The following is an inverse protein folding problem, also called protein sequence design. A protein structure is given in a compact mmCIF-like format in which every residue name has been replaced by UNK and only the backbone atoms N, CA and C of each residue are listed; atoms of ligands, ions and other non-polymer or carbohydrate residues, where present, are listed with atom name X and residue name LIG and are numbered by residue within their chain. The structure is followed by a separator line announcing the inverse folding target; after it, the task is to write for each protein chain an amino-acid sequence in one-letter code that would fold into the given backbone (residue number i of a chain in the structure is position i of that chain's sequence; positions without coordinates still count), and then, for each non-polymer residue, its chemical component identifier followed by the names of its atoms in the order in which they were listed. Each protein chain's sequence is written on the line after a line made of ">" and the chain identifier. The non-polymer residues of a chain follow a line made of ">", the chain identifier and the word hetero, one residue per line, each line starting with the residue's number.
data_IF_110573467305
#
_entry.id   IF_110573467305
#
_cell.length_a   1.000
_cell.length_b   1.000
_cell.length_c   1.000
_cell.angle_alpha   90.00
_cell.angle_beta   90.00
_cell.angle_gamma   90.00
#
_symmetry.space_group_name_H-M   'P 1'
#
loop_
_entity.id
_entity.type
_entity.pdbx_description
1 polymer ?
#
# COMPACT_ATOMS: atom_id res chain seq x y z
N UNK A 1 15.51 -21.49 10.50
CA UNK A 1 15.94 -20.84 11.42
C UNK A 1 14.31 -20.43 12.32
N UNK A 2 14.43 -20.02 13.70
CA UNK A 2 13.90 -19.62 14.88
C UNK A 2 13.07 -18.38 14.50
N UNK A 3 12.20 -17.92 14.20
CA UNK A 3 11.55 -16.38 14.03
C UNK A 3 12.66 -15.39 14.83
N UNK A 4 12.56 -15.64 16.22
CA UNK A 4 13.16 -14.81 17.41
C UNK A 4 14.42 -14.57 17.15
N UNK A 5 15.35 -15.86 16.53
CA UNK A 5 16.47 -15.99 15.94
C UNK A 5 16.98 -14.91 14.66
N UNK A 6 16.09 -14.84 13.51
CA UNK A 6 15.82 -14.40 12.80
C UNK A 6 15.77 -12.94 12.89
N UNK A 7 15.18 -12.09 13.81
CA UNK A 7 14.80 -11.17 14.15
C UNK A 7 16.06 -10.65 14.44
N UNK A 8 16.39 -11.29 16.18
CA UNK A 8 17.85 -10.90 16.60
C UNK A 8 19.16 -10.61 15.48
N UNK A 9 19.27 -11.38 14.74
CA UNK A 9 20.40 -11.79 13.84
C UNK A 9 19.94 -10.19 12.63
N UNK A 10 19.10 -9.89 12.26
CA UNK A 10 18.92 -8.94 11.49
C UNK A 10 18.70 -7.35 11.98
N UNK A 11 18.77 -7.45 13.52
CA UNK A 11 18.70 -6.25 14.90
C UNK A 11 17.52 -5.92 14.33
N UNK A 12 16.10 -6.39 14.69
CA UNK A 12 15.21 -5.88 14.40
C UNK A 12 14.32 -6.17 15.82
N UNK A 13 13.27 -5.60 16.11
CA UNK A 13 12.56 -5.45 16.80
C UNK A 13 11.98 -6.80 17.43
N UNK A 14 11.65 -7.31 18.54
CA UNK A 14 11.17 -8.51 19.16
C UNK A 14 9.19 -8.79 17.94
N UNK A 15 9.08 -10.39 18.12
CA UNK A 15 7.76 -10.48 17.36
C UNK A 15 6.88 -10.04 18.51
N UNK A 16 5.72 -9.23 17.85
CA UNK A 16 4.80 -8.73 18.54
C UNK A 16 3.70 -10.03 19.12
N UNK A 17 3.26 -9.96 20.28
CA UNK A 17 2.69 -11.60 21.34
C UNK A 17 1.06 -10.50 21.04
N UNK A 18 0.01 -11.28 21.21
CA UNK A 18 -1.57 -10.83 21.62
C UNK A 18 -1.45 -9.65 23.04
N UNK A 19 -0.77 -9.85 23.92
CA UNK A 19 -0.79 -9.19 25.39
C UNK A 19 -0.16 -7.24 25.12
N UNK A 20 0.58 -7.56 23.73
CA UNK A 20 0.92 -6.18 23.56
C UNK A 20 -0.03 -5.44 22.44
N UNK A 21 -0.96 -5.80 22.50
CA UNK A 21 -1.97 -5.16 21.68
C UNK A 21 -3.91 -5.73 21.69
N UNK A 22 -3.73 -5.92 23.20
CA UNK A 22 -4.76 -6.19 23.77
C UNK A 22 -5.87 -5.55 23.23
N UNK A 23 -5.81 -4.18 22.98
CA UNK A 23 -6.65 -3.16 23.14
C UNK A 23 -7.14 -3.18 21.47
N UNK A 24 -6.14 -3.81 20.69
CA UNK A 24 -6.59 -3.59 19.25
C UNK A 24 -6.95 -4.92 18.84
N UNK A 25 -7.59 -5.98 18.19
CA UNK A 25 -8.21 -7.15 17.90
C UNK A 25 -7.78 -7.46 16.29
N UNK A 26 -7.39 -6.25 15.76
CA UNK A 26 -7.19 -6.42 14.46
C UNK A 26 -5.67 -7.00 14.20
N UNK A 27 -5.03 -6.99 14.99
CA UNK A 27 -3.81 -7.59 14.38
C UNK A 27 -3.44 -9.31 14.22
N UNK A 28 -4.64 -9.57 15.32
CA UNK A 28 -4.73 -11.05 15.81
C UNK A 28 -5.03 -11.87 14.31
N UNK A 29 -6.13 -11.13 13.84
CA UNK A 29 -6.81 -11.62 12.86
C UNK A 29 -6.11 -11.12 11.50
N UNK A 30 -5.50 -9.83 11.10
CA UNK A 30 -4.70 -9.81 9.95
C UNK A 30 -3.77 -10.23 10.31
N UNK A 31 -2.79 -10.67 11.31
CA UNK A 31 -1.63 -11.67 11.15
C UNK A 31 -2.14 -13.46 10.46
N UNK A 32 -3.50 -14.17 10.92
CA UNK A 32 -3.82 -15.06 10.48
C UNK A 32 -4.01 -15.02 8.70
N UNK A 33 -4.48 -14.03 8.56
CA UNK A 33 -4.88 -13.75 7.01
C UNK A 33 -3.46 -13.38 5.90
N UNK A 34 -2.62 -12.64 6.85
CA UNK A 34 -1.29 -12.38 6.17
C UNK A 34 -0.05 -13.80 6.29
N UNK A 35 -0.58 -14.66 7.11
CA UNK A 35 0.50 -15.54 7.17
C UNK A 35 0.11 -16.89 6.51
N UNK A 36 -1.55 -16.51 5.75
CA UNK A 36 -1.97 -18.06 4.81
C UNK A 36 -1.91 -17.63 3.90
N UNK A 37 -1.62 -15.72 3.54
CA UNK A 37 -1.10 -15.52 2.13
C UNK A 37 -0.08 -15.44 1.58
N UNK A 38 1.12 -15.57 2.59
CA UNK A 38 2.51 -16.19 2.39
C UNK A 38 2.87 -17.14 2.34
N UNK A 39 1.87 -18.02 2.52
CA UNK A 39 1.93 -19.09 2.12
C UNK A 39 1.87 -20.23 1.10
N UNK A 40 0.55 -19.37 0.80
CA UNK A 40 -0.40 -19.63 -0.33
C UNK A 40 0.26 -19.09 -1.94
N UNK A 41 0.69 -17.72 -1.51
CA UNK A 41 1.03 -17.18 -2.55
C UNK A 41 2.64 -17.72 -3.82
N UNK A 42 3.51 -18.35 -3.06
CA UNK A 42 4.64 -18.90 -3.88
C UNK A 42 4.35 -20.56 -2.86
N UNK A 43 3.75 -21.26 -4.06
CA UNK A 43 3.58 -22.32 -3.00
C UNK A 43 4.82 -23.29 -3.31
N UNK A 44 5.63 -22.70 -3.92
CA UNK A 44 6.88 -23.65 -3.97
C UNK A 44 8.26 -23.03 -3.44
N UNK A 45 7.65 -22.01 -2.47
CA UNK A 45 8.76 -21.51 -2.03
C UNK A 45 8.09 -20.52 -0.81
N UNK A 46 7.33 -21.16 0.40
CA UNK A 46 6.31 -20.77 1.06
C UNK A 46 7.41 -19.56 1.79
N UNK A 47 6.17 -18.50 2.73
CA UNK A 47 7.23 -17.74 3.33
C UNK A 47 6.31 -17.65 4.70
N UNK A 48 7.07 -17.10 5.63
CA UNK A 48 6.21 -16.65 6.86
C UNK A 48 5.97 -15.10 7.16
N UNK A 49 4.79 -15.27 7.95
CA UNK A 49 4.66 -13.48 8.15
C UNK A 49 4.32 -13.40 9.42
N UNK A 50 5.34 -12.28 10.14
CA UNK A 50 4.79 -11.61 11.43
C UNK A 50 4.54 -10.74 11.93
N UNK A 51 4.28 -9.94 13.21
CA UNK A 51 3.96 -8.38 13.42
C UNK A 51 5.17 -8.55 14.02
N UNK A 52 5.80 -7.31 14.01
CA UNK A 52 7.14 -7.00 14.81
C UNK A 52 6.59 -5.50 16.14
N UNK A 53 6.96 -5.48 17.21
CA UNK A 53 6.73 -4.72 18.31
C UNK A 53 6.90 -3.14 17.40
N UNK A 54 8.15 -3.27 16.61
CA UNK A 54 8.39 -1.93 16.19
C UNK A 54 7.12 -0.80 15.97
N UNK A 55 7.77 0.43 16.52
CA UNK A 55 6.48 1.74 16.35
C UNK A 55 6.92 2.42 14.74
N UNK A 56 8.24 1.98 13.93
CA UNK A 56 8.16 2.77 12.87
C UNK A 56 7.74 2.11 11.81
N UNK A 57 7.08 2.94 10.89
CA UNK A 57 6.16 2.77 9.66
C UNK A 57 6.94 2.16 8.42
N UNK A 58 6.85 0.63 8.60
CA UNK A 58 7.92 -0.08 7.62
C UNK A 58 7.23 -1.39 7.61
N UNK A 59 7.53 -2.04 6.61
CA UNK A 59 7.68 -3.92 6.62
C UNK A 59 9.21 -4.13 5.99
N UNK A 60 9.62 -5.53 5.98
CA UNK A 60 10.99 -5.84 5.69
C UNK A 60 10.65 -7.42 5.25
N UNK A 61 11.06 -7.78 4.30
CA UNK A 61 11.49 -9.44 3.79
C UNK A 61 13.13 -9.88 4.21
N UNK A 62 12.87 -11.02 5.51
CA UNK A 62 14.00 -11.43 5.82
C UNK A 62 14.50 -12.75 4.39
N UNK A 63 15.09 -12.09 3.55
CA UNK A 63 15.66 -13.34 2.39
C UNK A 63 15.82 -14.54 3.17
N UNK A 64 17.24 -15.00 3.78
CA UNK A 64 18.02 -16.03 4.39
C UNK A 64 16.44 -17.05 5.30
N UNK A 65 15.76 -16.04 5.65
CA UNK A 65 14.94 -17.28 7.13
C UNK A 65 13.46 -17.04 6.70
N UNK A 66 13.13 -16.64 5.01
CA UNK A 66 12.00 -16.52 4.35
C UNK A 66 10.33 -16.42 5.37
N UNK A 67 10.92 -15.04 5.70
CA UNK A 67 9.86 -13.84 6.69
C UNK A 67 9.78 -13.20 6.06
N UNK A 68 8.56 -12.25 5.75
CA UNK A 68 7.63 -10.87 5.75
C UNK A 68 7.70 -10.47 7.37
N UNK A 69 7.90 -9.50 8.13
CA UNK A 69 8.31 -8.69 8.91
C UNK A 69 7.36 -6.95 8.62
N UNK A 70 6.13 -7.03 9.32
CA UNK A 70 5.30 -5.88 9.28
C UNK A 70 5.55 -5.17 10.99
N UNK A 71 5.89 -3.83 10.83
CA UNK A 71 5.89 -3.32 11.92
C UNK A 71 4.60 -2.92 12.28
N UNK A 72 4.52 -3.14 13.74
CA UNK A 72 3.35 -2.37 14.63
C UNK A 72 2.59 -0.93 14.05
N UNK A 73 3.87 -0.28 14.06
CA UNK A 73 3.94 1.91 13.69
C UNK A 73 2.81 1.03 12.31
N UNK A 74 3.30 0.88 11.19
CA UNK A 74 2.81 0.28 9.69
C UNK A 74 0.96 -0.31 9.86
N UNK A 75 1.08 -0.98 10.57
CA UNK A 75 -0.46 -1.62 10.99
C UNK A 75 -1.34 -0.56 11.42
N UNK A 76 -0.64 0.39 12.59
CA UNK A 76 -1.49 0.95 13.24
C UNK A 76 -1.87 2.37 11.62
N UNK A 77 -1.02 3.11 11.55
CA UNK A 77 -0.82 3.52 10.29
C UNK A 77 -2.22 2.78 9.33
N UNK A 78 -2.25 1.86 9.18
CA UNK A 78 -3.16 1.15 8.55
C UNK A 78 -4.63 1.58 8.96
N UNK A 79 -4.71 1.24 10.36
CA UNK A 79 -5.40 1.47 10.99
C UNK A 79 -6.29 2.69 11.00
N UNK A 80 -5.37 3.70 11.76
CA UNK A 80 -6.02 4.74 10.92
C UNK A 80 -6.15 5.70 9.98
N UNK A 81 -5.47 5.17 8.85
CA UNK A 81 -5.82 5.55 7.17
C UNK A 81 -7.45 5.38 7.39
N UNK A 82 -7.72 4.25 7.40
CA UNK A 82 -8.89 3.27 7.56
C UNK A 82 -10.10 3.67 8.04
N UNK A 83 -9.71 4.23 9.32
CA UNK A 83 -10.39 4.64 10.45
C UNK A 83 -10.85 6.63 9.64
N UNK A 84 -9.93 6.55 9.16
CA UNK A 84 -10.21 8.50 8.84
C UNK A 84 -10.94 8.23 7.23
N UNK A 85 -10.49 7.45 6.00
CA UNK A 85 -11.23 6.97 5.30
C UNK A 85 -12.88 6.65 5.88
N UNK A 86 -12.71 6.00 6.31
CA UNK A 86 -14.45 5.69 7.09
C UNK A 86 -15.48 6.61 8.15
N UNK A 87 -14.24 7.84 8.07
CA UNK A 87 -15.34 9.24 8.52
C UNK A 87 -15.08 10.03 8.27
N UNK A 88 -14.45 10.34 7.07
CA UNK A 88 -14.37 11.35 6.10
C UNK A 88 -15.61 11.28 5.30
N UNK A 89 -16.35 10.35 4.82
CA UNK A 89 -17.68 10.75 4.29
C UNK A 89 -17.22 10.13 3.05
N UNK A 90 -16.40 10.09 2.58
CA UNK A 90 -16.29 10.01 0.81
C UNK A 90 -16.54 8.69 0.45
N UNK A 91 -16.93 7.60 1.72
CA UNK A 91 -17.98 6.81 0.76
C UNK A 91 -19.72 7.02 1.21
N UNK A 92 -19.95 8.03 0.48
CA UNK A 92 -21.38 8.32 0.31
C UNK A 92 -22.57 7.02 0.82
N UNK A 93 -22.32 6.02 0.17
CA UNK A 93 -23.32 4.81 -0.43
C UNK A 93 -23.42 3.90 1.13
N UNK A 94 -22.49 4.13 1.74
CA UNK A 94 -22.30 3.24 2.81
C UNK A 94 -23.23 4.12 3.98
N UNK A 95 -23.96 3.37 4.96
CA UNK A 95 -24.85 3.83 6.24
C UNK A 95 -23.83 4.57 7.05
N UNK A 96 -24.59 5.59 7.33
CA UNK A 96 -24.21 7.15 7.92
C UNK A 96 -23.51 7.89 7.22
N UNK A 97 -23.32 7.83 6.09
CA UNK A 97 -22.55 8.47 4.93
C UNK A 97 -23.19 10.14 5.52
N UNK A 98 -21.96 10.98 5.59
CA UNK A 98 -22.31 12.09 5.50
C UNK A 98 -21.50 12.93 4.42
N UNK A 99 -21.82 13.92 3.81
CA UNK A 99 -21.43 14.51 2.65
C UNK A 99 -19.87 15.09 3.49
N UNK A 100 -18.53 14.72 2.45
CA UNK A 100 -17.57 14.91 2.62
C UNK A 100 -17.08 16.47 3.17
N UNK A 101 -16.57 16.75 4.19
CA UNK A 101 -16.13 18.13 4.41
C UNK A 101 -15.02 17.99 4.64
N UNK A 102 -14.55 19.21 3.44
CA UNK A 102 -12.79 19.92 3.48
C UNK A 102 -13.13 20.93 3.76
N UNK A 103 -11.67 21.77 4.53
CA UNK A 103 -11.43 23.01 4.71
C UNK A 103 -10.29 23.30 4.00
N UNK A 104 -9.72 24.22 3.46
CA UNK A 104 -8.62 24.79 3.24
C UNK A 104 -7.87 25.64 4.54
N UNK A 105 -8.64 25.76 5.74
CA UNK A 105 -8.39 26.20 6.83
C UNK A 105 -7.38 25.56 7.69
N UNK A 106 -7.77 24.14 7.37
CA UNK A 106 -7.09 22.80 8.02
C UNK A 106 -5.65 22.41 7.33
N UNK A 107 -5.52 23.15 6.22
CA UNK A 107 -4.17 23.09 5.73
C UNK A 107 -2.99 24.10 6.53
N UNK A 108 -2.28 23.26 7.72
CA UNK A 108 -1.14 23.60 7.82
C UNK A 108 0.11 23.45 6.70
N UNK A 109 1.05 23.97 7.32
CA UNK A 109 2.60 23.73 6.48
C UNK A 109 2.66 22.31 5.85
N UNK A 110 3.28 21.98 5.18
CA UNK A 110 3.43 20.55 4.35
C UNK A 110 3.57 19.47 5.01
N UNK A 111 3.40 19.05 6.20
CA UNK A 111 3.50 18.19 7.28
C UNK A 111 3.45 16.17 6.24
N UNK A 112 4.42 15.74 6.66
CA UNK A 112 4.48 14.42 6.43
C UNK A 112 2.81 13.81 6.52
N UNK A 113 1.87 13.07 6.02
CA UNK A 113 0.74 12.58 6.02
C UNK A 113 1.23 11.64 7.10
N UNK A 114 1.70 11.07 7.45
CA UNK A 114 2.49 9.34 8.60
C UNK A 114 2.52 10.42 9.67
N UNK A 115 2.96 11.69 9.65
CA UNK A 115 3.29 12.24 11.62
C UNK A 115 1.66 12.62 12.17
N UNK A 116 0.61 12.81 11.28
CA UNK A 116 -0.98 12.53 11.60
C UNK A 116 -1.56 10.85 11.65
N UNK A 117 -0.75 10.26 11.50
CA UNK A 117 -1.22 8.87 11.46
C UNK A 117 -0.57 8.54 13.04
N UNK A 118 0.36 8.69 13.35
CA UNK A 118 1.38 8.68 14.78
C UNK A 118 1.01 9.09 15.60
N UNK A 119 0.94 8.57 16.66
CA UNK A 119 1.31 7.48 17.63
C UNK A 119 0.15 6.38 17.63
N UNK A 120 0.38 5.56 18.00
CA UNK A 120 -0.88 4.30 18.57
C UNK A 120 -2.38 4.61 18.11
N UNK A 121 -3.35 4.19 17.22
CA UNK A 121 -4.34 4.53 17.69
C UNK A 121 -5.32 4.35 19.03
N UNK A 122 -5.82 5.42 19.55
CA UNK A 122 -7.25 4.90 20.57
C UNK A 122 -7.72 4.19 20.16
N UNK A 123 -7.87 2.96 20.00
CA UNK A 123 -9.13 1.93 19.34
C UNK A 123 -10.84 2.23 19.83
N UNK A 124 -11.01 2.78 20.91
CA UNK A 124 -11.89 3.09 21.74
C UNK A 124 -12.42 4.28 21.28
N UNK A 125 -11.43 5.30 21.55
CA UNK A 125 -11.82 6.39 21.33
C UNK A 125 -11.76 6.63 19.78
N UNK A 126 -11.17 6.58 19.02
CA UNK A 126 -11.33 6.55 17.79
C UNK A 126 -12.43 5.83 16.80
N UNK A 127 -12.74 4.69 17.31
CA UNK A 127 -13.65 3.63 16.52
C UNK A 127 -15.06 4.41 16.78
N UNK A 128 -15.38 4.86 17.66
CA UNK A 128 -16.81 5.04 18.81
C UNK A 128 -17.37 5.71 17.65
N UNK A 129 -16.81 6.01 16.75
CA UNK A 129 -18.19 7.14 15.64
C UNK A 129 -19.00 6.38 14.49
N UNK A 130 -17.94 5.59 14.40
CA UNK A 130 -18.37 4.44 13.04
C UNK A 130 -18.41 2.51 13.36
N UNK A 131 -17.54 2.33 14.58
CA UNK A 131 -17.41 0.93 14.58
C UNK A 131 -19.16 0.23 15.10
N UNK A 132 -19.81 1.12 15.78
CA UNK A 132 -21.60 0.74 15.80
C UNK A 132 -22.37 0.65 14.67
N UNK A 133 -22.02 1.40 13.57
CA UNK A 133 -22.43 1.54 12.16
C UNK A 133 -21.90 -0.23 11.20
N UNK A 134 -22.78 -0.91 11.10
CA UNK A 134 -22.10 -2.03 10.39
C UNK A 134 -22.00 -2.44 9.10
N UNK A 135 -22.56 -1.51 8.32
CA UNK A 135 -21.78 -1.13 7.03
C UNK A 135 -20.22 -0.58 6.67
N UNK A 136 -20.12 0.75 7.86
CA UNK A 136 -18.96 1.20 7.97
C UNK A 136 -17.77 0.28 8.66
N UNK A 137 -18.38 -0.81 10.00
CA UNK A 137 -17.53 -1.80 10.46
C UNK A 137 -16.13 -2.25 9.35
N UNK A 138 -17.62 -2.61 8.44
CA UNK A 138 -17.10 -3.82 6.97
C UNK A 138 -16.11 -3.03 6.27
N UNK A 139 -16.29 -1.69 5.82
CA UNK A 139 -15.62 -0.70 5.31
C UNK A 139 -14.08 -0.62 5.40
N UNK A 140 -14.09 -0.62 6.65
CA UNK A 140 -13.09 -0.18 7.61
C UNK A 140 -12.24 -1.67 7.77
N UNK A 141 -12.83 -2.87 7.91
CA UNK A 141 -12.20 -4.29 7.90
C UNK A 141 -11.38 -4.36 6.66
N UNK A 142 -12.56 -4.12 5.69
CA UNK A 142 -11.66 -4.17 4.06
C UNK A 142 -11.14 -3.51 3.71
N UNK A 143 -10.54 -2.09 4.02
CA UNK A 143 -9.46 -1.24 3.91
C UNK A 143 -8.17 -1.58 4.73
N UNK A 144 -8.34 -1.65 5.58
CA UNK A 144 -7.34 -2.45 6.77
C UNK A 144 -6.29 -4.08 6.19
N UNK A 145 -7.68 -4.90 5.96
CA UNK A 145 -7.19 -6.39 4.73
C UNK A 145 -6.37 -5.83 3.25
N UNK A 146 -7.20 -4.88 2.87
CA UNK A 146 -6.41 -4.49 1.82
C UNK A 146 -5.13 -3.66 1.74
N UNK A 147 -4.72 -3.00 2.49
CA UNK A 147 -3.84 -2.30 2.81
C UNK A 147 -2.69 -2.91 2.96
N UNK A 148 -2.87 -4.02 4.21
CA UNK A 148 -1.77 -5.04 4.99
C UNK A 148 -1.70 -6.06 3.93
N UNK A 149 -2.67 -6.69 3.28
CA UNK A 149 -2.12 -7.65 1.93
C UNK A 149 -1.42 -6.85 0.70
N UNK A 150 -1.77 -5.78 0.07
CA UNK A 150 -1.15 -4.98 -0.27
C UNK A 150 0.86 -4.83 -0.54
N UNK A 151 0.63 -4.68 1.21
CA UNK A 151 2.11 -4.61 1.42
C UNK A 151 2.95 -5.89 1.37
N UNK A 152 2.03 -6.53 2.25
CA UNK A 152 2.66 -8.34 2.20
C UNK A 152 2.94 -8.88 0.86
N UNK A 153 2.37 -8.40 -0.14
CA UNK A 153 2.11 -8.35 -1.44
C UNK A 153 3.64 -7.94 -2.27
N UNK A 154 3.75 -6.72 -1.72
CA UNK A 154 4.56 -6.31 -2.33
C UNK A 154 6.25 -6.75 -1.77
N UNK A 155 6.23 -7.15 0.03
CA UNK A 155 7.12 -7.78 0.10
C UNK A 155 7.87 -8.91 -0.99
N UNK A 156 6.19 -9.73 -0.98
CA UNK A 156 6.64 -11.66 -1.42
C UNK A 156 6.66 -10.99 -2.68
N UNK A 157 6.36 -9.87 -3.72
CA UNK A 157 6.90 -9.74 -4.94
C UNK A 157 8.24 -9.17 -5.56
N UNK A 158 9.34 -8.85 -4.23
CA UNK A 158 10.24 -8.75 -3.94
C UNK A 158 11.48 -10.19 -3.77
N UNK A 159 10.68 -10.74 -3.40
CA UNK A 159 11.19 -12.60 -3.08
C UNK A 159 10.71 -13.29 -4.66
N UNK A 160 9.46 -13.19 -5.29
CA UNK A 160 9.15 -13.36 -6.12
C UNK A 160 10.37 -13.10 -7.67
N UNK A 161 10.41 -11.78 -8.10
CA UNK A 161 11.43 -11.23 -8.77
C UNK A 161 12.76 -11.40 -8.28
N UNK A 162 13.13 -12.27 -7.21
CA UNK A 162 14.38 -12.50 -6.68
C UNK A 162 15.59 -11.31 -6.40
N UNK A 163 14.92 -9.77 -5.97
CA UNK A 163 15.44 -9.14 -6.21
C UNK A 163 16.79 -8.99 -4.76
N UNK A 164 16.53 -10.22 -3.83
CA UNK A 164 17.43 -10.43 -2.96
C UNK A 164 18.61 -10.82 -3.01
N UNK A 165 19.16 -11.65 -4.26
CA UNK A 165 19.96 -12.76 -4.80
C UNK A 165 21.36 -11.64 -4.83
N UNK A 166 21.95 -10.51 -4.68
CA UNK A 166 22.78 -9.53 -4.47
C UNK A 166 23.09 -10.14 -2.88
N UNK A 167 22.52 -10.42 -2.36
CA UNK A 167 22.77 -10.61 -0.80
C UNK A 167 23.91 -11.85 -0.09
N UNK A 168 23.31 -13.01 -1.54
CA UNK A 168 23.94 -14.45 -1.17
C UNK A 168 25.13 -14.11 -1.10
N UNK A 169 25.55 -12.84 -1.81
CA UNK A 169 27.19 -12.94 -2.81
C UNK A 169 28.26 -11.82 -1.88
N UNK A 170 27.50 -11.08 -0.72
CA UNK A 170 28.00 -9.75 -0.36
C UNK A 170 28.11 -9.38 0.65
N UNK A 171 27.06 -10.31 1.83
CA UNK A 171 27.96 -10.15 3.07
C UNK A 171 27.63 -9.04 4.14
N UNK A 172 26.72 -7.80 3.89
CA UNK A 172 26.25 -6.88 4.98
C UNK A 172 24.85 -6.31 4.82
N UNK A 173 23.73 -6.92 3.98
CA UNK A 173 22.61 -6.88 4.44
C UNK A 173 21.67 -7.69 3.93
N UNK A 174 20.89 -8.65 4.57
CA UNK A 174 19.94 -9.80 4.31
C UNK A 174 18.53 -9.48 4.32
N UNK A 175 18.10 -7.89 4.25
CA UNK A 175 17.40 -7.83 4.58
C UNK A 175 16.69 -6.57 3.13
N UNK A 176 15.13 -6.40 2.70
CA UNK A 176 14.80 -5.48 1.88
C UNK A 176 13.68 -4.71 2.96
N UNK A 177 13.91 -3.03 2.76
CA UNK A 177 12.81 -2.61 3.88
C UNK A 177 12.31 -1.24 3.00
N UNK A 178 11.08 -1.27 3.14
CA UNK A 178 10.04 -0.53 3.08
C UNK A 178 9.85 -0.05 3.95
N UNK A 179 9.88 1.16 3.78
CA UNK A 179 9.98 2.68 4.94
C UNK A 179 9.21 3.95 4.56
N UNK A 180 8.28 4.45 5.00
CA UNK A 180 8.08 5.60 5.04
C UNK A 180 9.42 6.88 5.38
N UNK A 181 8.80 7.47 4.16
CA UNK A 181 10.00 8.78 3.49
C UNK A 181 11.25 7.85 3.47
N UNK A 182 11.28 6.97 1.86
CA UNK A 182 12.55 7.11 1.23
C UNK A 182 13.36 7.61 1.29
N UNK A 183 14.39 6.55 1.86
CA UNK A 183 16.21 7.47 1.97
C UNK A 183 16.58 7.97 0.72
N UNK A 184 17.85 8.27 0.33
CA UNK A 184 18.84 8.64 -0.30
C UNK A 184 19.99 7.95 -1.05
N UNK A 185 20.29 7.22 -1.87
CA UNK A 185 21.17 6.91 -2.66
C UNK A 185 22.08 7.43 -3.28
N UNK A 186 23.51 7.00 -4.34
CA UNK A 186 23.84 7.09 -4.94
C UNK A 186 23.06 6.59 -6.55
N UNK A 187 22.88 7.57 -7.22
CA UNK A 187 21.93 7.28 -8.73
C UNK A 187 22.55 5.81 -9.67
N UNK A 188 23.53 5.47 -9.60
CA UNK A 188 23.59 3.80 -9.88
C UNK A 188 23.26 2.95 -9.38
N UNK A 189 22.73 3.13 -7.88
CA UNK A 189 22.08 2.24 -6.96
C UNK A 189 20.49 2.76 -6.88
N UNK A 190 20.29 3.83 -6.82
CA UNK A 190 18.69 4.06 -6.45
C UNK A 190 18.14 3.54 -7.53
N UNK A 191 18.27 4.00 -9.33
CA UNK A 191 17.43 3.89 -10.00
C UNK A 191 16.91 2.44 -10.23
N UNK A 192 18.20 0.89 -10.29
CA UNK A 192 17.59 -0.25 -9.94
C UNK A 192 16.97 -0.31 -8.69
N UNK A 193 17.22 0.55 -7.43
CA UNK A 193 16.02 0.04 -6.11
C UNK A 193 14.92 0.36 -6.95
N UNK A 194 14.56 1.91 -7.51
CA UNK A 194 13.52 2.11 -8.02
C UNK A 194 12.61 1.03 -9.06
N UNK A 195 13.37 0.62 -9.61
CA UNK A 195 12.70 -0.45 -10.82
C UNK A 195 12.29 -1.47 -10.10
N UNK A 196 12.80 -2.08 -9.17
CA UNK A 196 12.16 -3.19 -8.11
C UNK A 196 11.30 -2.69 -7.54
N UNK A 197 11.54 -1.85 -6.71
CA UNK A 197 10.01 -1.38 -6.37
C UNK A 197 8.82 -1.47 -7.09
N UNK A 198 8.75 -0.80 -7.94
CA UNK A 198 7.66 -1.06 -9.80
C UNK A 198 6.94 -2.36 -9.78
N UNK A 199 8.32 -3.35 -9.90
CA UNK A 199 7.93 -4.50 -10.12
C UNK A 199 7.31 -5.07 -8.95
N UNK A 200 7.80 -5.23 -7.53
CA UNK A 200 7.13 -5.42 -6.62
C UNK A 200 5.51 -4.61 -6.40
N UNK A 201 5.34 -3.44 -7.14
CA UNK A 201 4.36 -2.66 -6.56
C UNK A 201 3.18 -3.31 -7.95
N UNK A 202 3.60 -3.95 -9.03
CA UNK A 202 2.60 -4.56 -10.20
C UNK A 202 2.39 -5.65 -9.37
N UNK A 203 3.13 -6.71 -8.95
CA UNK A 203 2.92 -7.99 -8.61
C UNK A 203 2.01 -7.59 -7.67
N UNK A 204 2.32 -7.05 -6.44
CA UNK A 204 1.15 -6.45 -5.40
C UNK A 204 -0.31 -6.35 -5.99
N UNK A 205 0.16 -5.57 -6.64
CA UNK A 205 -1.41 -5.11 -7.20
C UNK A 205 -2.53 -6.01 -8.09
N UNK A 206 -1.93 -7.16 -9.25
CA UNK A 206 -2.45 -7.82 -9.92
C UNK A 206 -2.54 -9.04 -8.95
N UNK A 207 -1.79 -9.04 -8.16
CA UNK A 207 -2.17 -10.71 -7.20
C UNK A 207 -3.32 -10.10 -6.27
N UNK A 208 -3.47 -8.80 -5.48
CA UNK A 208 -4.43 -8.15 -4.96
C UNK A 208 -6.05 -8.14 -5.74
N UNK A 209 -5.79 -7.90 -6.74
CA UNK A 209 -6.98 -7.95 -7.90
C UNK A 209 -7.49 -9.06 -7.80
N UNK A 210 -6.85 -10.11 -7.95
CA UNK A 210 -6.77 -11.99 -8.06
C UNK A 210 -7.54 -12.10 -7.16
N UNK A 211 -7.11 -11.87 -5.54
CA UNK A 211 -7.63 -12.21 -4.38
C UNK A 211 -9.16 -11.70 -4.76
N UNK A 212 -9.11 -10.69 -4.48
CA UNK A 212 -10.32 -9.75 -4.32
C UNK A 212 -11.54 -10.26 -5.04
N UNK A 213 -11.25 -10.61 -6.56
CA UNK A 213 -12.18 -11.02 -7.72
C UNK A 213 -12.64 -12.14 -7.21
N UNK A 214 -11.36 -13.41 -6.77
CA UNK A 214 -11.51 -14.61 -5.94
C UNK A 214 -12.56 -14.34 -5.12
N UNK A 215 -12.10 -14.03 -3.95
CA UNK A 215 -13.06 -14.01 -3.16
C UNK A 215 -14.52 -13.52 -2.76
N UNK A 216 -14.69 -12.34 -4.12
CA UNK A 216 -16.30 -11.72 -4.12
C UNK A 216 -16.95 -12.91 -4.77
N UNK A 217 -16.14 -14.48 -5.48
CA UNK A 217 -16.93 -14.68 -6.24
C UNK A 217 -16.91 -16.55 -5.40
N UNK A 218 -16.16 -16.66 -4.49
CA UNK A 218 -16.15 -17.96 -2.91
C UNK A 218 -17.22 -16.85 -2.54
N UNK A 219 -17.39 -16.18 -1.75
CA UNK A 219 -17.86 -15.73 -0.48
C UNK A 219 -18.94 -14.92 -0.53
N UNK A 220 -19.56 -15.14 -2.39
CA UNK A 220 -20.89 -14.28 -2.74
C UNK A 220 -21.74 -14.74 -1.91
N UNK A 221 -22.14 -15.00 -1.05
CA UNK A 221 -23.03 -15.94 -0.27
C UNK A 221 -23.31 -14.76 1.09
N UNK A 222 -22.02 -14.56 1.89
CA UNK A 222 -21.82 -13.57 2.92
C UNK A 222 -22.22 -12.50 2.58
N UNK A 223 -22.52 -12.05 3.66
CA UNK A 223 -23.44 -10.49 3.84
C UNK A 223 -22.42 -9.66 3.83
N UNK A 224 -21.13 -9.40 4.40
CA UNK A 224 -20.15 -8.49 4.12
C UNK A 224 -19.82 -8.44 2.53
N UNK A 225 -20.05 -9.80 1.77
CA UNK A 225 -19.39 -9.44 0.63
C UNK A 225 -20.33 -8.33 -0.87
N UNK A 226 -21.77 -9.13 -0.18
CA UNK A 226 -22.64 -8.85 -0.61
C UNK A 226 -22.96 -7.19 -0.59
N UNK A 227 -22.58 -6.95 1.10
CA UNK A 227 -22.74 -5.24 0.91
C UNK A 227 -21.49 -4.90 -0.30
N UNK A 228 -20.09 -5.34 -0.01
CA UNK A 228 -19.20 -4.69 -0.72
C UNK A 228 -19.32 -4.57 -2.37
N UNK A 229 -19.80 -6.17 -2.86
CA UNK A 229 -20.34 -6.12 -4.24
C UNK A 229 -20.94 -4.89 -4.32
N UNK A 230 -22.23 -4.68 -3.79
CA UNK A 230 -23.76 -3.87 -4.08
C UNK A 230 -23.23 -2.79 -4.22
N UNK A 231 -22.40 -2.07 -3.30
CA UNK A 231 -21.79 -0.64 -2.99
C UNK A 231 -20.31 -0.49 -3.46
N UNK A 232 -19.45 -0.88 -3.94
CA UNK A 232 -17.95 -1.40 -3.75
C UNK A 232 -17.55 -1.78 -5.11
N UNK A 233 -17.35 -3.05 -5.29
CA UNK A 233 -17.08 -4.08 -5.67
C UNK A 233 -18.03 -5.02 -6.52
N UNK A 234 -18.81 -3.69 -7.60
CA UNK A 234 -19.60 -4.42 -8.82
C UNK A 234 -19.34 -5.28 -9.53
N UNK A 235 -18.14 -5.25 -9.74
CA UNK A 235 -17.30 -5.40 -11.18
C UNK A 235 -16.16 -5.35 -10.91
N UNK A 236 -15.32 -5.89 -12.26
CA UNK A 236 -14.06 -5.48 -12.62
C UNK A 236 -13.21 -4.16 -12.43
N UNK A 237 -13.85 -3.25 -12.88
CA UNK A 237 -14.19 -1.73 -13.00
C UNK A 237 -13.97 -1.14 -11.64
N UNK A 238 -14.86 -1.67 -10.91
CA UNK A 238 -14.54 -1.00 -9.85
C UNK A 238 -13.93 -1.82 -8.79
N UNK A 239 -13.90 -2.96 -9.16
CA UNK A 239 -12.40 -3.59 -8.14
C UNK A 239 -10.80 -2.92 -8.27
N UNK A 240 -10.82 -2.82 -9.75
CA UNK A 240 -9.89 -1.93 -9.81
C UNK A 240 -9.50 -0.17 -9.71
N UNK A 241 -10.82 -0.23 -9.75
CA UNK A 241 -11.19 2.17 -9.28
C UNK A 241 -11.22 1.54 -7.22
N UNK A 242 -11.15 0.90 -6.85
CA UNK A 242 -10.64 0.68 -5.26
C UNK A 242 -9.43 0.19 -5.23
N UNK A 243 -9.09 -0.56 -6.49
CA UNK A 243 -7.28 -0.77 -5.69
C UNK A 243 -6.69 0.38 -6.00
N UNK A 244 -6.61 1.05 -7.12
CA UNK A 244 -5.93 2.31 -7.51
C UNK A 244 -6.42 3.19 -6.18
N UNK A 245 -7.70 3.47 -6.01
CA UNK A 245 -8.04 4.88 -4.31
C UNK A 245 -7.23 4.07 -3.13
N UNK A 246 -6.93 2.75 -3.06
CA UNK A 246 -6.33 2.39 -1.73
C UNK A 246 -4.63 2.83 -2.00
N UNK A 247 -4.00 2.26 -2.88
CA UNK A 247 -3.04 2.07 -3.33
C UNK A 247 -2.94 3.50 -3.42
N UNK A 248 -3.50 4.69 -3.75
CA UNK A 248 -2.91 6.06 -3.90
C UNK A 248 -2.96 7.36 -2.68
N UNK A 249 -3.90 6.52 -1.14
CA UNK A 249 -3.60 6.75 -0.32
C UNK A 249 -2.53 6.11 0.62
N UNK A 250 -2.45 4.85 0.03
CA UNK A 250 -0.68 4.10 0.50
C UNK A 250 0.58 4.95 0.28
N UNK A 251 0.61 5.37 -0.97
CA UNK A 251 1.87 5.81 -1.36
C UNK A 251 1.68 7.70 -1.44
N UNK A 252 0.61 8.35 -1.05
CA UNK A 252 0.51 9.64 0.13
C UNK A 252 0.88 9.28 1.19
N UNK A 253 1.16 8.55 1.63
CA UNK A 253 1.34 8.15 3.65
C UNK A 253 2.30 7.76 3.62
N UNK A 254 3.17 7.06 2.65
CA UNK A 254 4.25 6.34 2.43
C UNK A 254 5.64 7.44 2.29
N UNK A 255 5.30 8.69 1.17
CA UNK A 255 5.93 9.47 0.26
C UNK A 255 6.38 10.49 1.51
N UNK A 256 7.54 10.65 0.72
CA UNK A 256 8.48 12.29 1.42
C UNK A 256 7.50 13.34 0.77
N UNK A 257 7.74 14.22 1.56
CA UNK A 257 7.10 16.05 1.60
C UNK A 257 8.09 16.58 0.55
N UNK A 258 9.66 16.38 0.70
CA UNK A 258 10.05 17.42 -0.07
C UNK A 258 10.83 16.38 -1.02
N UNK A 259 9.74 15.28 -1.83
CA UNK A 259 10.66 15.14 -2.80
C UNK A 259 10.77 15.92 -3.91
N UNK A 260 10.12 16.95 -4.06
CA UNK A 260 10.31 18.15 -5.16
C UNK A 260 11.62 18.92 -4.90
N UNK A 261 12.22 19.16 -4.27
CA UNK A 261 12.78 19.85 -3.77
C UNK A 261 14.62 19.05 -3.59
N UNK A 262 14.12 17.48 -4.06
CA UNK A 262 15.48 17.25 -3.85
C UNK A 262 15.62 16.31 -5.39
N UNK A 263 17.08 15.69 -5.51
CA UNK A 263 16.74 14.72 -7.16
C UNK A 263 16.21 13.48 -6.77
N UNK A 264 15.13 13.32 -7.37
CA UNK A 264 14.13 11.55 -7.03
C UNK A 264 14.70 10.65 -7.77
N UNK A 265 16.24 11.02 -8.60
CA UNK A 265 16.88 9.94 -9.39
C UNK A 265 17.52 9.47 -8.15
N UNK A 266 18.14 9.77 -7.03
CA UNK A 266 18.40 9.36 -6.01
C UNK A 266 17.50 8.82 -5.01
N UNK A 267 16.55 8.45 -4.99
CA UNK A 267 15.46 8.10 -3.74
C UNK A 267 15.11 6.60 -4.16
N UNK A 268 15.26 6.08 -3.13
CA UNK A 268 15.36 4.24 -3.01
C UNK A 268 14.11 4.03 -3.01
N UNK A 269 13.10 5.11 -3.33
CA UNK A 269 12.05 4.65 -4.18
C UNK A 269 11.45 5.80 -4.93
N UNK A 270 10.05 5.31 -6.03
CA UNK A 270 10.00 6.37 -6.70
C UNK A 270 9.04 7.42 -6.00
N UNK A 271 8.48 8.61 -6.31
CA UNK A 271 7.71 9.52 -5.78
C UNK A 271 6.30 8.65 -5.62
N UNK A 272 5.39 8.92 -5.10
CA UNK A 272 4.47 8.82 -4.70
C UNK A 272 3.24 8.52 -6.27
N UNK A 273 3.73 10.24 -6.99
CA UNK A 273 2.64 10.32 -7.93
C UNK A 273 3.68 9.40 -9.08
N UNK A 274 5.04 9.07 -9.17
CA UNK A 274 5.08 8.42 -10.22
C UNK A 274 4.87 6.61 -9.97
N UNK A 275 4.79 5.81 -8.80
CA UNK A 275 4.49 4.65 -8.53
C UNK A 275 3.11 4.68 -9.05
N UNK A 276 2.17 5.81 -8.46
CA UNK A 276 0.37 5.72 -9.06
C UNK A 276 0.99 5.12 -10.44
N UNK A 277 1.12 6.49 -11.19
CA UNK A 277 1.24 6.53 -12.63
C UNK A 277 1.32 5.00 -13.05
N UNK A 278 2.61 4.23 -12.88
CA UNK A 278 2.85 2.98 -12.97
C UNK A 278 1.73 2.17 -13.27
N UNK A 279 1.18 1.96 -11.86
CA UNK A 279 -0.26 1.76 -11.52
C UNK A 279 -1.17 1.74 -12.51
N UNK A 280 -1.81 3.15 -13.19
CA UNK A 280 -2.62 3.34 -14.44
C UNK A 280 -1.81 2.95 -15.35
N UNK A 281 -0.85 3.17 -15.56
CA UNK A 281 -0.25 2.45 -17.05
C UNK A 281 -0.34 1.07 -17.22
N UNK A 282 -0.06 -0.07 -16.25
CA UNK A 282 -0.77 -1.41 -16.18
C UNK A 282 -2.10 -1.58 -16.27
N UNK A 283 -2.90 -0.72 -15.53
CA UNK A 283 -4.52 -0.87 -15.94
C UNK A 283 -4.89 -0.60 -17.06
N UNK A 284 -4.23 0.43 -17.67
CA UNK A 284 -4.24 0.66 -19.09
C UNK A 284 -3.85 -0.60 -20.21
N UNK A 285 -2.65 -1.03 -20.14
CA UNK A 285 -2.31 -1.83 -20.70
C UNK A 285 -2.89 -3.04 -20.77
N UNK A 286 -2.95 -3.86 -19.28
CA UNK A 286 -4.48 -4.80 -19.17
C UNK A 286 -5.72 -4.48 -19.98
N UNK A 287 -6.50 -3.40 -20.09
CA UNK A 287 -7.28 -2.95 -20.74
C UNK A 287 -8.71 -3.76 -19.80
N UNK A 288 -9.90 -3.79 -20.39
CA UNK A 288 -10.83 -3.73 -19.80
C UNK A 288 -11.42 -4.34 -20.87
N UNK A 289 -12.60 -5.47 -20.92
CA UNK A 289 -13.48 -6.19 -21.87
C UNK A 289 -14.43 -5.09 -22.23
N UNK A 290 -14.85 -5.20 -23.67
CA UNK A 290 -15.58 -4.30 -24.16
C UNK A 290 -14.87 -2.77 -23.89
N UNK A 291 -13.82 -1.97 -23.44
CA UNK A 291 -13.85 -0.81 -23.16
C UNK A 291 -12.57 -0.77 -24.93
N UNK A 292 -13.18 0.70 -25.25
CA UNK A 292 -11.81 0.97 -26.27
C UNK A 292 -10.66 1.85 -24.99
N UNK A 293 -9.29 1.86 -26.35
CA UNK A 293 -8.45 2.66 -25.23
C UNK A 293 -8.83 4.13 -24.81
N UNK A 294 -9.79 4.68 -25.41
CA UNK A 294 -10.33 5.82 -25.21
C UNK A 294 -11.23 5.77 -23.93
N UNK A 295 -12.00 4.89 -24.14
CA UNK A 295 -13.21 4.77 -22.76
C UNK A 295 -12.17 4.54 -21.71
N UNK A 296 -10.88 4.03 -21.59
CA UNK A 296 -10.47 3.33 -20.85
C UNK A 296 -9.52 4.14 -19.99
N UNK A 297 -8.91 5.71 -20.96
CA UNK A 297 -7.91 6.72 -20.59
C UNK A 297 -8.91 7.70 -19.47
N UNK A 298 -10.49 7.43 -20.48
CA UNK A 298 -11.24 8.65 -19.72
C UNK A 298 -11.49 8.41 -17.92
N UNK A 299 -11.64 6.71 -18.37
CA UNK A 299 -12.59 5.99 -16.74
C UNK A 299 -10.87 6.06 -15.96
N UNK A 300 -9.85 6.10 -16.49
CA UNK A 300 -8.39 6.10 -15.36
C UNK A 300 -8.34 7.27 -15.08
N UNK A 301 -8.84 8.86 -15.92
CA UNK A 301 -8.62 9.92 -15.36
C UNK A 301 -9.78 10.24 -14.65
N UNK A 302 -10.71 9.93 -14.77
CA UNK A 302 -12.05 10.63 -13.99
C UNK A 302 -11.40 9.15 -12.39
N UNK A 303 -10.96 8.10 -12.33
CA UNK A 303 -10.33 7.58 -11.17
C UNK A 303 -9.63 8.12 -10.38
N UNK A 304 -8.63 8.99 -11.58
CA UNK A 304 -7.37 9.82 -10.77
C UNK A 304 -7.63 10.81 -9.61
N UNK A 305 -8.58 11.59 -10.84
CA UNK A 305 -9.67 13.01 -9.70
C UNK A 305 -10.25 12.20 -8.59
N UNK A 306 -10.38 11.31 -9.16
CA UNK A 306 -11.13 11.15 -7.28
C UNK A 306 -10.42 10.31 -6.32
N UNK A 307 -9.39 10.06 -7.08
CA UNK A 307 -8.41 9.44 -5.63
C UNK A 307 -7.83 10.49 -4.97
N UNK A 308 -7.20 12.24 -5.85
CA UNK A 308 -7.08 12.93 -5.25
C UNK A 308 -7.69 13.87 -4.63
N UNK A 309 -8.81 14.36 -4.72
CA UNK A 309 -10.42 14.21 -4.45
C UNK A 309 -10.39 13.17 -2.44
N UNK A 310 -9.93 12.26 -2.92
CA UNK A 310 -10.19 11.26 -1.32
C UNK A 310 -8.71 11.80 -1.06
N UNK A 311 -7.56 11.64 -1.06
CA UNK A 311 -6.51 12.21 -0.74
C UNK A 311 -6.68 13.49 0.46
N UNK A 312 -7.75 14.58 -0.35
CA UNK A 312 -7.81 15.84 0.26
C UNK A 312 -8.50 15.78 1.92
N UNK A 313 -9.89 14.86 1.19
CA UNK A 313 -10.94 14.75 2.10
C UNK A 313 -10.51 14.03 3.60
N UNK A 314 -9.27 13.03 3.27
CA UNK A 314 -9.20 11.96 4.26
C UNK A 314 -7.90 12.27 5.03
N UNK A 315 -6.89 13.03 4.20
CA UNK A 315 -5.64 14.08 4.92
C UNK A 315 -5.93 15.44 5.14
N UNK A 316 -6.96 15.88 4.81
CA UNK A 316 -7.50 17.27 5.02
C UNK A 316 -6.60 18.37 4.39
N UNK A 317 -5.68 17.73 3.48
CA UNK A 317 -4.62 18.25 2.36
C UNK A 317 -5.08 18.96 1.60
N UNK A 318 -4.55 20.01 1.01
CA UNK A 318 -4.73 20.49 -0.23
C UNK A 318 -4.69 19.63 -1.15
N UNK A 319 -5.48 19.17 -2.18
CA UNK A 319 -5.33 18.09 -3.12
C UNK A 319 -4.50 18.48 -3.93
N UNK A 320 -3.37 17.37 -4.04
CA UNK A 320 -2.44 17.08 -4.84
C UNK A 320 -2.67 17.53 -6.42
N UNK A 321 -3.41 18.61 -7.24
CA UNK A 321 -3.41 19.08 -8.40
C UNK A 321 -2.35 19.17 -9.51
N UNK A 322 -1.36 19.98 -8.53
CA UNK A 322 -0.30 20.32 -9.15
C UNK A 322 0.86 19.08 -9.64
N UNK A 323 0.72 17.67 -9.04
CA UNK A 323 1.42 16.50 -8.99
C UNK A 323 1.46 16.20 -10.44
N UNK A 324 0.50 16.17 -10.89
CA UNK A 324 0.39 15.63 -12.38
C UNK A 324 0.92 16.70 -13.39
N UNK A 325 0.47 18.25 -13.33
CA UNK A 325 1.46 19.16 -14.29
C UNK A 325 2.98 19.09 -13.93
N UNK A 326 3.38 18.15 -12.84
CA UNK A 326 4.93 18.09 -12.48
C UNK A 326 4.89 16.80 -12.97
N UNK A 327 4.55 15.46 -13.35
CA UNK A 327 5.12 14.70 -14.12
C UNK A 327 5.37 14.95 -15.38
N UNK A 328 4.88 15.79 -16.49
CA UNK A 328 4.95 16.03 -17.37
C UNK A 328 6.29 17.22 -17.59
N UNK A 329 7.21 17.52 -16.34
CA UNK A 329 8.61 18.14 -16.54
C UNK A 329 9.60 16.88 -17.00
N UNK A 330 10.34 17.79 -17.69
CA UNK A 330 11.36 16.97 -18.36
C UNK A 330 12.53 15.91 -17.81
N UNK A 331 12.71 16.52 -16.59
CA UNK A 331 12.62 15.71 -15.60
C UNK A 331 12.69 14.07 -15.01
N UNK A 332 11.14 14.36 -15.19
CA UNK A 332 10.75 12.87 -14.46
C UNK A 332 10.32 11.94 -15.90
N UNK A 333 10.42 12.50 -17.00
CA UNK A 333 10.19 11.55 -17.93
C UNK A 333 11.76 10.80 -18.17
N UNK A 334 12.78 11.79 -17.95
CA UNK A 334 14.23 10.90 -17.54
C UNK A 334 13.91 9.65 -16.89
N UNK A 335 13.33 10.23 -15.59
CA UNK A 335 13.34 8.96 -14.39
C UNK A 335 12.90 7.72 -15.35
N UNK A 336 11.48 7.93 -16.00
CA UNK A 336 10.45 7.31 -16.44
C UNK A 336 11.74 6.05 -17.36
N UNK A 337 12.35 6.88 -18.72
CA UNK A 337 13.08 6.43 -19.44
C UNK A 337 14.67 5.29 -18.52
N UNK A 338 15.28 6.14 -17.35
CA UNK A 338 15.82 5.35 -17.05
C UNK A 338 15.77 4.17 -16.07
N UNK A 339 14.53 4.36 -15.54
CA UNK A 339 14.04 3.07 -15.05
C UNK A 339 13.65 2.01 -15.73
N UNK A 340 12.74 2.02 -17.23
CA UNK A 340 12.00 1.41 -18.46
C UNK A 340 13.40 0.42 -18.70
N UNK A 341 14.55 1.03 -18.88
CA UNK A 341 15.99 0.40 -19.45
C UNK A 341 16.72 -0.60 -18.18
N UNK A 342 16.45 -0.22 -16.83
CA UNK A 342 16.86 -1.61 -16.14
C UNK A 342 15.60 -2.42 -15.41
N UNK A 343 14.19 -2.05 -16.19
CA UNK A 343 13.60 -2.92 -15.46
C UNK A 343 13.55 -4.55 -16.04
N UNK A 344 13.81 -4.05 -17.18
CA UNK A 344 14.06 -5.72 -18.10
C UNK A 344 15.03 -6.88 -17.32
N UNK A 345 16.24 -6.52 -16.61
CA UNK A 345 17.26 -6.63 -15.45
C UNK A 345 16.48 -7.39 -14.58
N UNK A 346 15.42 -7.31 -13.77
CA UNK A 346 14.70 -7.51 -12.84
C UNK A 346 13.71 -8.04 -13.01
N UNK A 347 13.02 -8.30 -13.93
CA UNK A 347 12.15 -9.24 -14.37
C UNK A 347 12.86 -10.82 -14.42
N UNK A 348 12.10 -11.52 -12.95
CA UNK A 348 12.33 -13.21 -12.71
C UNK A 348 13.37 -13.76 -13.22
N UNK A 349 15.19 -13.16 -13.34
CA UNK A 349 15.89 -13.94 -13.62
C UNK A 349 16.04 -14.84 -12.49
#
# INVERSE_FOLDING_TARGET
>A
MDVDEALQRAKLDARLIPEDVADNPWFTLCEADLAQLCRECLPDDPLQFIFSIGTSVQAVILYPSRLVVMYGGMFNAFCRLASRVVSSGAFVNFEGGAEPTWSSKQCSAPAPVIHGLMPFMNWKEESGKWKAKTERHVLFMYLVLTLSRFVTLHEIGHVYHRHGKRFVTGGVDCCELDAANPGLLPIAQSIPNQARELLADNFAFLRLREIITREMQVKASEPACQLLKAKLLGDEYEVNRFLLHVTHLYFHMMDRQDWMYIDYREMTHPPAPFRQQNLYTLVFEYGFEGMSSSQTSKYLTETHQASEALVAVVHQQLPPFMLQGKLEQEGFAQLYELIHQVLPDWYRT
#
